data_IF_079386263471
#
_entry.id   IF_079386263471
#
_cell.length_a   1.000
_cell.length_b   1.000
_cell.length_c   1.000
_cell.angle_alpha   90.00
_cell.angle_beta   90.00
_cell.angle_gamma   90.00
#
_symmetry.space_group_name_H-M   'P 1'
#
loop_
_entity.id
_entity.type
_entity.pdbx_description
1 polymer ?
#
# COMPACT_ATOMS: atom_id res chain seq x y z
N UNK A 1 8.24 5.25 74.87
CA UNK A 1 9.21 4.65 73.55
C UNK A 1 8.20 5.19 72.09
N UNK A 2 8.85 6.11 72.00
CA UNK A 2 8.00 7.11 70.05
C UNK A 2 7.75 5.45 69.23
N UNK A 3 6.87 5.20 68.78
CA UNK A 3 6.84 4.26 67.55
C UNK A 3 6.41 5.31 66.32
N UNK A 4 7.45 5.71 65.61
CA UNK A 4 7.37 6.41 64.18
C UNK A 4 6.77 5.85 62.82
N UNK A 5 5.36 5.81 62.72
CA UNK A 5 5.44 5.18 61.36
C UNK A 5 5.83 5.88 60.35
N UNK A 6 6.59 5.67 59.83
CA UNK A 6 6.71 6.18 58.24
C UNK A 6 6.13 5.14 57.16
N UNK A 7 4.70 6.52 56.62
CA UNK A 7 3.67 6.27 55.24
C UNK A 7 4.64 6.62 54.51
N UNK A 8 5.41 5.61 53.41
CA UNK A 8 5.65 6.04 52.03
C UNK A 8 4.40 6.13 51.63
N UNK A 9 4.19 7.54 51.10
CA UNK A 9 3.71 7.39 50.01
C UNK A 9 3.73 7.34 48.84
N UNK A 10 3.79 6.26 48.03
CA UNK A 10 4.07 6.22 46.57
C UNK A 10 3.01 6.54 45.79
N UNK A 11 2.68 7.76 45.87
CA UNK A 11 2.39 8.45 45.28
C UNK A 11 2.83 8.61 43.18
N UNK A 12 1.91 7.81 42.50
CA UNK A 12 1.71 8.14 41.18
C UNK A 12 2.68 8.78 40.33
N UNK A 13 4.26 8.29 40.35
CA UNK A 13 5.45 8.24 39.52
C UNK A 13 5.16 8.67 37.64
N UNK A 14 3.90 7.94 37.51
CA UNK A 14 3.86 8.25 36.13
C UNK A 14 2.62 9.51 36.15
N UNK A 15 3.15 10.29 35.46
CA UNK A 15 1.90 11.76 35.24
C UNK A 15 1.29 11.13 34.37
N UNK A 16 -0.19 11.20 34.55
CA UNK A 16 -1.30 11.00 33.87
C UNK A 16 -1.14 11.33 32.71
N UNK A 17 -0.55 12.35 32.26
CA UNK A 17 -0.04 13.05 30.88
C UNK A 17 0.79 12.09 30.37
N UNK A 18 1.55 11.47 30.62
CA UNK A 18 2.80 10.42 30.14
C UNK A 18 2.00 9.31 29.46
N UNK A 19 0.83 8.44 30.37
CA UNK A 19 -0.21 7.78 29.76
C UNK A 19 -0.89 7.84 28.75
N UNK A 20 -1.38 9.16 29.03
CA UNK A 20 -2.40 9.76 27.95
C UNK A 20 -1.14 10.14 26.28
N UNK A 21 0.03 10.46 26.55
CA UNK A 21 0.42 10.35 25.24
C UNK A 21 0.80 9.65 24.89
N UNK A 22 0.87 8.62 25.39
CA UNK A 22 1.36 7.26 25.04
C UNK A 22 0.32 6.53 24.06
N UNK A 23 -0.89 6.36 24.62
CA UNK A 23 -2.13 6.06 23.74
C UNK A 23 -2.58 7.36 22.55
N UNK A 24 -2.68 8.55 22.56
CA UNK A 24 -2.19 9.14 21.36
C UNK A 24 -1.00 8.93 20.32
N UNK A 25 -0.29 9.05 21.10
CA UNK A 25 0.89 8.19 20.14
C UNK A 25 0.99 7.19 19.02
N UNK A 26 0.42 5.71 19.96
CA UNK A 26 -0.72 5.05 19.41
C UNK A 26 -1.57 5.12 18.81
N UNK A 27 -2.43 5.42 18.83
CA UNK A 27 -3.41 5.91 17.56
C UNK A 27 -3.21 6.82 16.86
N UNK A 28 -1.79 7.75 16.92
CA UNK A 28 -1.01 8.26 15.86
C UNK A 28 -0.71 7.33 14.76
N UNK A 29 0.33 6.34 15.33
CA UNK A 29 0.57 4.89 14.49
C UNK A 29 -0.38 4.37 13.58
N UNK A 30 -1.39 3.86 14.22
CA UNK A 30 -2.31 3.19 12.89
C UNK A 30 -2.58 4.21 11.66
N UNK A 31 -1.67 4.99 11.29
CA UNK A 31 -1.93 5.34 10.15
C UNK A 31 -2.44 4.67 8.60
N UNK A 32 -4.02 5.06 8.18
CA UNK A 32 -4.35 4.54 7.25
C UNK A 32 -3.33 4.55 6.04
N UNK A 33 -2.95 2.94 5.42
CA UNK A 33 -2.81 3.38 4.43
C UNK A 33 -3.33 3.87 3.44
N UNK A 34 -2.96 5.02 2.62
CA UNK A 34 -3.50 5.39 1.19
C UNK A 34 -3.71 4.15 0.29
N UNK A 35 -4.88 3.83 -0.07
CA UNK A 35 -4.83 2.95 -1.24
C UNK A 35 -4.10 3.84 -2.34
N UNK A 36 -3.37 2.87 -2.21
CA UNK A 36 -1.99 2.67 -3.76
C UNK A 36 -2.55 1.95 -5.05
N UNK A 37 -2.55 2.73 -5.88
CA UNK A 37 -3.17 2.31 -7.19
C UNK A 37 -1.77 2.24 -8.50
N UNK A 38 -1.38 1.08 -8.84
CA UNK A 38 -0.46 1.07 -9.56
C UNK A 38 -0.99 0.63 -11.37
N UNK A 39 -0.53 1.35 -12.54
CA UNK A 39 -1.09 0.80 -13.63
C UNK A 39 -0.24 0.22 -14.74
N UNK A 40 -0.26 -0.96 -15.39
CA UNK A 40 0.10 -1.18 -16.47
C UNK A 40 -0.44 -1.48 -17.50
N UNK A 41 0.07 -0.69 -18.48
CA UNK A 41 -0.15 -0.40 -19.93
C UNK A 41 0.77 -0.97 -20.95
N UNK A 42 0.51 -1.39 -22.25
CA UNK A 42 1.11 -1.20 -23.36
C UNK A 42 1.86 0.59 -23.69
N UNK A 43 3.39 0.29 -24.29
CA UNK A 43 3.71 1.39 -25.05
C UNK A 43 3.34 1.65 -25.70
N UNK A 44 3.36 1.06 -26.43
CA UNK A 44 3.09 0.47 -28.07
C UNK A 44 1.85 -0.08 -28.37
N UNK A 45 0.87 0.23 -29.69
CA UNK A 45 -0.46 -0.39 -30.13
C UNK A 45 -0.17 -0.15 -31.79
N UNK A 46 -0.34 -0.98 -32.76
CA UNK A 46 -0.61 -0.84 -33.54
C UNK A 46 -2.19 -0.25 -33.84
N UNK A 47 -2.77 0.67 -34.95
CA UNK A 47 -3.79 1.23 -34.95
C UNK A 47 -4.42 -0.55 -35.65
N UNK A 48 -6.07 -0.41 -34.88
CA UNK A 48 -6.06 -1.91 -35.85
C UNK A 48 -6.36 -3.14 -34.33
N UNK A 49 -5.42 -2.88 -33.40
CA UNK A 49 -5.17 -4.13 -32.62
C UNK A 49 -5.72 -3.86 -31.31
N UNK A 50 -5.74 -4.64 -30.54
CA UNK A 50 -6.15 -4.55 -28.80
C UNK A 50 -5.06 -4.92 -28.24
N UNK A 51 -5.23 -3.52 -27.21
CA UNK A 51 -4.48 -3.51 -26.04
C UNK A 51 -4.90 -4.18 -24.50
N UNK A 52 -4.12 -4.25 -23.31
CA UNK A 52 -4.79 -4.47 -21.87
C UNK A 52 -4.30 -3.83 -21.24
N UNK A 53 -5.26 -2.88 -20.25
CA UNK A 53 -4.53 -2.14 -19.26
C UNK A 53 -4.80 -3.03 -18.07
N UNK A 54 -4.25 -2.76 -16.98
CA UNK A 54 -4.52 -3.54 -15.01
C UNK A 54 -4.10 -2.59 -14.55
N UNK A 55 -5.23 -2.57 -13.85
CA UNK A 55 -4.68 -1.45 -12.23
C UNK A 55 -4.48 -2.31 -11.26
N UNK A 56 -3.66 -2.64 -10.47
CA UNK A 56 -3.20 -3.18 -9.07
C UNK A 56 -3.61 -2.00 -7.83
N UNK A 57 -4.31 -2.31 -7.21
CA UNK A 57 -4.82 -1.46 -5.93
C UNK A 57 -4.83 -2.44 -4.76
N UNK A 58 -3.75 -1.08 -3.62
CA UNK A 58 -3.41 -2.04 -2.68
C UNK A 58 -3.69 -0.97 -1.48
N UNK A 59 -3.88 -1.50 -0.52
CA UNK A 59 -3.85 -0.88 0.72
C UNK A 59 -5.71 -0.46 0.99
N UNK A 60 -6.76 -1.15 0.22
CA UNK A 60 -8.41 -0.78 0.26
C UNK A 60 -8.21 -1.40 1.87
N UNK A 61 -9.37 -0.89 2.52
CA UNK A 61 -9.81 -1.73 3.31
C UNK A 61 -11.01 -2.48 3.16
N UNK A 62 -11.29 -4.18 3.25
CA UNK A 62 -12.14 -5.07 3.14
C UNK A 62 -13.27 -4.15 3.72
N UNK A 63 -14.69 -4.22 2.40
CA UNK A 63 -15.80 -2.99 3.13
C UNK A 63 -15.91 -1.77 2.35
N UNK A 64 -14.40 -1.51 2.07
CA UNK A 64 -14.47 0.12 1.35
C UNK A 64 -14.88 0.05 -0.05
N UNK A 65 -15.73 0.52 -0.07
CA UNK A 65 -15.90 1.44 -1.70
C UNK A 65 -14.76 2.22 -2.93
N UNK A 66 -14.33 1.41 -3.54
CA UNK A 66 -13.71 2.06 -4.38
C UNK A 66 -13.85 2.73 -5.92
N UNK A 67 -13.68 3.63 -6.15
CA UNK A 67 -14.29 3.79 -7.89
C UNK A 67 -13.09 4.36 -8.44
N UNK A 68 -13.28 3.61 -9.95
CA UNK A 68 -12.09 4.14 -11.06
C UNK A 68 -12.90 4.36 -11.58
N UNK A 69 -12.59 6.01 -12.56
CA UNK A 69 -12.70 6.43 -13.77
C UNK A 69 -11.96 6.58 -14.62
N UNK A 70 -11.89 6.10 -16.39
CA UNK A 70 -10.99 6.37 -17.33
C UNK A 70 -11.97 6.56 -18.13
N UNK A 71 -10.69 7.72 -18.78
CA UNK A 71 -11.11 8.53 -19.85
C UNK A 71 -10.34 7.93 -20.97
N UNK A 72 -11.05 7.63 -22.47
CA UNK A 72 -10.47 6.98 -23.31
C UNK A 72 -9.84 8.15 -24.04
N UNK A 73 -8.63 8.17 -24.68
CA UNK A 73 -8.69 9.01 -25.85
C UNK A 73 -9.67 8.49 -27.35
N UNK A 74 -9.84 9.49 -27.97
CA UNK A 74 -10.19 9.43 -29.70
C UNK A 74 -9.47 8.35 -30.53
N UNK A 75 -10.57 7.66 -31.12
CA UNK A 75 -10.13 6.53 -31.45
C UNK A 75 -9.90 4.91 -30.73
N UNK A 76 -10.44 5.25 -29.59
CA UNK A 76 -10.04 3.75 -28.54
C UNK A 76 -11.29 3.55 -28.03
N UNK A 77 -12.06 2.58 -28.09
CA UNK A 77 -13.06 1.33 -27.71
C UNK A 77 -12.83 0.64 -26.42
N UNK A 78 -13.17 0.50 -25.23
CA UNK A 78 -13.24 -0.37 -24.46
C UNK A 78 -13.82 -1.38 -24.72
N UNK A 79 -13.46 -2.43 -24.52
CA UNK A 79 -14.03 -4.05 -25.35
C UNK A 79 -14.84 -4.63 -23.59
N UNK A 80 -13.37 -5.26 -23.45
CA UNK A 80 -13.95 -6.25 -21.89
C UNK A 80 -13.41 -5.76 -20.70
N UNK A 81 -14.14 -5.81 -19.48
CA UNK A 81 -13.32 -5.80 -18.53
C UNK A 81 -13.90 -6.73 -17.45
N UNK A 82 -12.88 -6.81 -16.46
CA UNK A 82 -13.23 -7.82 -15.21
C UNK A 82 -12.58 -7.20 -13.83
N UNK A 83 -12.79 -7.58 -12.54
CA UNK A 83 -12.25 -6.73 -11.16
C UNK A 83 -12.47 -8.56 -10.42
N UNK A 84 -11.46 -8.06 -10.12
CA UNK A 84 -10.87 -9.16 -9.18
C UNK A 84 -10.71 -8.67 -7.69
N UNK A 85 -10.96 -9.12 -6.32
CA UNK A 85 -10.80 -8.59 -5.58
C UNK A 85 -12.42 -7.73 -4.64
N UNK A 86 -12.75 -7.50 -5.57
CA UNK A 86 -14.48 -7.15 -5.49
C UNK A 86 -15.49 -8.36 -4.06
N UNK A 87 -16.25 -7.76 -2.94
CA UNK A 87 -17.00 -9.00 -2.45
C UNK A 87 -17.79 -9.28 -3.59
N UNK A 88 -18.50 -8.45 -4.39
CA UNK A 88 -19.78 -8.41 -4.95
C UNK A 88 -19.37 -9.19 -6.52
N UNK A 89 -20.52 -10.03 -7.60
CA UNK A 89 -20.41 -10.45 -8.75
C UNK A 89 -19.99 -9.41 -9.28
N UNK A 90 -19.34 -9.67 -10.78
CA UNK A 90 -19.53 -8.69 -12.04
C UNK A 90 -20.19 -8.48 -12.09
N UNK A 91 -21.59 -8.65 -12.21
CA UNK A 91 -22.64 -7.82 -12.64
C UNK A 91 -23.41 -7.08 -11.99
N UNK A 92 -22.94 -7.22 -10.56
CA UNK A 92 -22.96 -6.30 -9.25
C UNK A 92 -22.52 -4.96 -9.49
N UNK A 93 -21.14 -4.90 -10.02
CA UNK A 93 -20.00 -4.07 -9.97
C UNK A 93 -20.89 -3.18 -10.57
N UNK A 94 -20.78 -1.70 -10.16
CA UNK A 94 -21.66 -0.20 -10.84
C UNK A 94 -20.60 -0.14 -11.76
N UNK A 95 -21.10 0.30 -12.96
CA UNK A 95 -20.60 0.50 -14.57
C UNK A 95 -21.23 1.84 -14.82
N UNK A 96 -20.22 3.54 -15.03
CA UNK A 96 -21.36 3.93 -15.82
C UNK A 96 -20.26 4.56 -16.99
N UNK A 97 -20.98 4.68 -18.10
CA UNK A 97 -20.06 5.40 -19.39
C UNK A 97 -21.01 6.84 -19.51
N UNK A 98 -19.57 7.39 -19.76
CA UNK A 98 -20.43 9.27 -20.16
C UNK A 98 -18.88 9.43 -21.33
N UNK A 99 -19.49 9.45 -22.53
CA UNK A 99 -18.67 9.40 -24.14
C UNK A 99 -17.76 8.32 -23.53
N UNK A 100 -16.70 9.18 -23.68
CA UNK A 100 -15.27 7.95 -23.99
C UNK A 100 -15.19 7.58 -22.28
N UNK A 101 -15.67 8.81 -21.09
CA UNK A 101 -15.49 8.12 -19.82
C UNK A 101 -15.98 6.67 -19.33
N UNK A 102 -15.32 5.45 -18.53
CA UNK A 102 -15.91 4.34 -18.16
C UNK A 102 -15.38 4.10 -16.43
N UNK A 103 -16.11 4.36 -15.71
CA UNK A 103 -16.26 4.34 -14.10
C UNK A 103 -16.50 2.85 -14.04
N UNK A 104 -15.76 2.47 -12.72
CA UNK A 104 -16.14 1.47 -12.05
C UNK A 104 -16.08 1.56 -10.72
N UNK A 105 -17.23 0.88 -10.11
CA UNK A 105 -17.47 1.58 -8.52
C UNK A 105 -17.36 -0.08 -8.07
N UNK A 106 -17.38 -0.58 -6.92
CA UNK A 106 -17.11 -2.00 -6.32
C UNK A 106 -16.55 -1.51 -4.73
N UNK A 107 -16.97 -2.61 -4.25
CA UNK A 107 -16.52 -3.11 -2.74
C UNK A 107 -15.77 -3.88 -2.57
N UNK A 108 -14.51 -3.66 -1.70
CA UNK A 108 -13.13 -4.59 -2.12
C UNK A 108 -13.49 -5.62 -1.02
N UNK A 109 -12.98 -6.60 -1.32
CA UNK A 109 -13.26 -7.52 -0.50
C UNK A 109 -12.01 -7.88 0.43
N UNK A 110 -11.11 -7.19 0.40
CA UNK A 110 -10.01 -7.36 1.16
C UNK A 110 -8.71 -5.97 1.03
N UNK A 111 -7.63 -6.16 1.37
CA UNK A 111 -6.79 -5.69 1.30
C UNK A 111 -5.65 -4.55 -0.64
N UNK A 112 -6.41 -5.73 -1.35
CA UNK A 112 -6.20 -5.39 -2.88
C UNK A 112 -6.99 -5.89 -3.76
N UNK A 113 -7.29 -5.75 -4.55
CA UNK A 113 -8.42 -5.59 -6.26
C UNK A 113 -7.44 -5.42 -7.20
N UNK A 114 -7.94 -5.98 -8.36
CA UNK A 114 -7.27 -6.16 -9.73
C UNK A 114 -8.39 -5.63 -10.30
N UNK A 115 -8.50 -4.37 -11.25
CA UNK A 115 -8.94 -3.97 -12.35
C UNK A 115 -8.49 -4.29 -13.95
N UNK A 116 -9.24 -5.21 -14.76
CA UNK A 116 -8.46 -5.38 -15.75
C UNK A 116 -9.15 -4.79 -17.06
N UNK A 117 -8.88 -4.06 -18.24
CA UNK A 117 -9.66 -4.30 -19.18
C UNK A 117 -9.31 -4.06 -20.32
N UNK A 118 -9.56 -4.73 -21.50
CA UNK A 118 -9.36 -4.60 -22.67
C UNK A 118 -9.61 -3.83 -23.45
N UNK A 119 -8.89 -3.08 -24.50
CA UNK A 119 -9.38 -1.82 -25.45
C UNK A 119 -8.81 -2.28 -26.99
N UNK A 120 -9.58 -1.58 -27.26
CA UNK A 120 -9.31 -1.97 -29.39
C UNK A 120 -9.04 0.17 -30.07
N UNK A 121 -7.77 -0.02 -30.47
CA UNK A 121 -7.44 0.76 -31.42
C UNK A 121 -7.70 1.34 -32.52
N UNK A 122 -8.70 1.75 -33.00
CA UNK A 122 -9.42 2.37 -34.59
C UNK A 122 -8.13 2.27 -35.54
N UNK A 123 -8.41 1.78 -36.92
CA UNK A 123 -7.26 2.29 -37.61
C UNK A 123 -6.77 3.46 -38.04
N UNK A 124 -7.92 4.46 -38.14
CA UNK A 124 -7.91 6.10 -38.20
C UNK A 124 -7.40 7.12 -36.93
N UNK A 125 -7.16 5.94 -35.32
CA UNK A 125 -6.81 6.89 -34.53
C UNK A 125 -5.40 7.60 -34.34
N UNK A 126 -5.04 8.73 -34.04
CA UNK A 126 -4.02 9.59 -34.20
C UNK A 126 -3.12 8.72 -33.52
N UNK A 127 -1.46 9.23 -34.13
CA UNK A 127 -0.48 8.75 -33.74
C UNK A 127 -0.30 8.25 -32.47
N UNK A 128 -0.68 8.75 -31.18
CA UNK A 128 -1.08 8.68 -29.67
C UNK A 128 -2.21 9.01 -29.21
N UNK A 129 -2.10 8.24 -28.03
CA UNK A 129 -3.57 8.98 -27.23
C UNK A 129 -3.27 8.99 -25.77
N UNK A 130 -3.77 9.47 -24.86
CA UNK A 130 -3.72 9.78 -23.40
C UNK A 130 -4.95 9.01 -22.77
N UNK A 131 -4.35 7.72 -21.92
CA UNK A 131 -5.65 7.53 -20.99
C UNK A 131 -5.42 8.10 -19.34
N UNK A 132 -6.51 8.55 -19.21
CA UNK A 132 -6.69 9.29 -17.60
C UNK A 132 -7.60 8.68 -17.02
N UNK A 133 -7.23 7.61 -15.97
CA UNK A 133 -7.29 7.60 -15.22
C UNK A 133 -7.59 8.58 -13.68
N UNK A 134 -8.46 8.73 -13.29
CA UNK A 134 -8.99 9.49 -11.72
C UNK A 134 -9.47 8.31 -10.90
N UNK A 135 -9.18 8.16 -9.90
CA UNK A 135 -9.63 7.46 -8.54
C UNK A 135 -10.42 7.93 -7.06
N UNK A 136 -10.65 7.37 -6.43
CA UNK A 136 -11.55 7.72 -5.27
C UNK A 136 -11.43 6.80 -4.30
N UNK A 137 -10.65 7.05 -2.69
CA UNK A 137 -10.79 6.09 -1.89
C UNK A 137 -10.68 7.24 -0.33
N UNK A 138 -10.91 6.86 0.73
CA UNK A 138 -11.32 7.46 1.67
C UNK A 138 -10.68 8.66 1.84
N UNK A 139 -9.29 8.47 1.47
CA UNK A 139 -8.33 9.62 1.67
C UNK A 139 -8.35 10.39 0.47
N UNK A 140 -8.97 10.38 -0.43
CA UNK A 140 -9.62 11.67 -1.54
C UNK A 140 -9.52 11.25 -2.63
N UNK A 141 -9.23 11.93 -3.31
CA UNK A 141 -9.24 12.10 -5.29
C UNK A 141 -7.62 11.76 -5.35
N UNK A 142 -7.29 11.19 -6.50
CA UNK A 142 -6.17 10.49 -7.38
C UNK A 142 -6.43 10.87 -8.36
N UNK A 143 -4.77 11.19 -9.32
CA UNK A 143 -5.14 10.67 -10.68
C UNK A 143 -3.67 10.45 -11.62
N UNK A 144 -3.92 9.51 -12.61
CA UNK A 144 -3.01 8.69 -13.29
C UNK A 144 -3.00 8.66 -14.74
N UNK A 145 -2.04 9.74 -15.22
CA UNK A 145 -2.23 9.42 -16.47
C UNK A 145 -0.72 8.93 -17.56
N UNK A 146 -1.57 7.92 -18.09
CA UNK A 146 -0.57 7.52 -19.27
C UNK A 146 -0.46 7.60 -21.11
N UNK A 147 0.42 7.64 -21.58
CA UNK A 147 0.41 8.02 -22.96
C UNK A 147 0.41 6.91 -23.84
N UNK A 148 -0.04 6.18 -24.56
CA UNK A 148 0.05 4.86 -25.29
C UNK A 148 0.22 5.39 -26.49
N UNK A 149 1.32 4.88 -27.52
CA UNK A 149 1.39 5.20 -28.83
C UNK A 149 0.88 4.56 -30.00
N UNK A 150 -0.02 4.38 -30.84
CA UNK A 150 -0.56 4.07 -31.60
C UNK A 150 0.36 3.72 -32.97
N UNK A 151 1.00 3.07 -33.10
CA UNK A 151 2.25 2.82 -34.19
C UNK A 151 3.30 2.09 -34.06
N UNK A 152 3.55 1.37 -34.92
CA UNK A 152 4.74 -0.15 -34.47
C UNK A 152 6.06 0.47 -33.96
N UNK A 153 6.59 -0.30 -32.51
CA UNK A 153 7.23 -0.08 -32.54
C UNK A 153 8.75 0.17 -33.49
N UNK A 154 9.05 1.14 -33.55
CA UNK A 154 9.74 1.74 -34.99
C UNK A 154 11.19 1.07 -34.29
N UNK A 155 11.51 -0.45 -34.64
CA UNK A 155 13.20 -0.86 -34.46
C UNK A 155 13.88 -0.09 -34.40
N UNK A 156 15.14 -0.27 -33.80
CA UNK A 156 16.25 0.48 -34.26
C UNK A 156 16.29 0.26 -35.43
N UNK A 157 17.14 1.17 -36.51
CA UNK A 157 17.74 0.21 -38.03
C UNK A 157 18.43 -0.64 -37.48
N UNK A 158 18.32 -1.70 -37.82
CA UNK A 158 19.06 -2.71 -37.91
C UNK A 158 20.49 -2.51 -38.10
N UNK A 159 21.49 -2.67 -36.72
CA UNK A 159 22.46 -2.04 -36.87
C UNK A 159 23.29 -2.67 -37.87
N UNK A 160 24.22 -1.69 -38.46
CA UNK A 160 24.87 -2.34 -39.82
C UNK A 160 25.92 -3.35 -39.42
N UNK A 161 25.95 -4.68 -39.72
CA UNK A 161 27.56 -5.44 -39.37
C UNK A 161 28.45 -4.32 -38.87
N UNK A 162 28.75 -4.07 -38.01
CA UNK A 162 29.87 -3.59 -37.63
C UNK A 162 31.34 -4.47 -37.66
N UNK A 163 32.05 -3.82 -38.45
CA UNK A 163 33.33 -4.56 -38.94
C UNK A 163 34.20 -4.97 -37.54
N UNK A 164 34.60 -5.99 -37.47
CA UNK A 164 35.12 -7.21 -36.54
C UNK A 164 35.65 -6.47 -35.46
N UNK A 165 34.85 -5.90 -34.34
CA UNK A 165 35.53 -4.93 -33.21
C UNK A 165 36.72 -5.27 -32.10
N UNK A 166 37.94 -5.18 -32.77
CA UNK A 166 39.15 -5.41 -32.01
C UNK A 166 38.62 -5.69 -29.88
N UNK A 167 39.46 -6.66 -29.90
CA UNK A 167 38.37 -6.61 -28.25
C UNK A 167 39.49 -5.21 -27.50
N UNK A 168 38.02 -4.74 -27.24
CA UNK A 168 38.55 -3.48 -26.70
C UNK A 168 38.31 -4.26 -25.02
N UNK A 169 39.36 -3.79 -23.86
CA UNK A 169 39.35 -4.48 -22.00
C UNK A 169 38.22 -4.19 -21.64
N UNK A 170 37.34 -4.59 -20.75
CA UNK A 170 36.70 -4.98 -20.29
C UNK A 170 36.24 -3.89 -19.58
N UNK A 171 34.95 -2.78 -19.68
CA UNK A 171 35.58 -1.70 -18.84
C UNK A 171 33.95 -2.18 -18.18
N UNK A 172 33.94 -2.54 -17.37
CA UNK A 172 32.66 -3.18 -16.46
C UNK A 172 31.61 -2.09 -15.90
N UNK A 173 30.45 -2.22 -16.76
CA UNK A 173 29.40 -1.70 -16.71
C UNK A 173 28.66 -1.56 -15.41
N UNK A 174 28.79 -0.90 -14.68
CA UNK A 174 28.14 -0.45 -13.11
C UNK A 174 26.68 -0.06 -13.34
N UNK A 175 26.24 -1.11 -13.19
CA UNK A 175 24.30 -1.20 -13.38
C UNK A 175 23.77 -0.27 -11.79
N UNK A 176 23.45 0.94 -12.16
CA UNK A 176 22.60 1.29 -10.95
C UNK A 176 21.90 0.41 -10.65
N UNK A 177 21.91 -0.58 -9.14
CA UNK A 177 20.86 -0.84 -8.47
C UNK A 177 20.05 0.21 -8.02
N UNK A 178 18.61 -0.23 -8.40
CA UNK A 178 17.41 0.80 -7.59
C UNK A 178 17.35 0.62 -5.91
N UNK A 179 18.12 1.11 -5.24
CA UNK A 179 17.89 0.80 -3.87
C UNK A 179 16.75 1.09 -3.33
N UNK A 180 15.68 -0.62 -3.12
CA UNK A 180 14.64 -0.06 -1.74
C UNK A 180 15.72 -0.20 -0.64
N UNK A 181 15.18 1.09 -0.30
CA UNK A 181 15.51 1.75 1.12
C UNK A 181 14.77 0.30 2.01
N UNK A 182 14.77 -0.36 2.31
CA UNK A 182 13.91 -1.59 2.79
C UNK A 182 13.96 -0.55 4.54
N UNK A 183 12.61 -0.14 4.79
CA UNK A 183 12.78 0.56 6.21
C UNK A 183 12.68 -0.73 7.23
N UNK A 184 13.31 -1.90 7.07
CA UNK A 184 13.26 -3.24 8.57
C UNK A 184 13.92 -2.65 9.36
N UNK A 185 15.26 -1.76 9.20
CA UNK A 185 15.47 -0.92 10.22
C UNK A 185 14.75 -0.39 11.65
N UNK A 186 13.59 0.59 10.70
CA UNK A 186 12.03 0.76 11.86
C UNK A 186 11.44 0.10 12.44
N UNK A 187 11.47 -0.91 11.81
CA UNK A 187 10.44 -2.35 12.82
C UNK A 187 10.94 -3.05 13.67
N UNK A 188 12.53 -2.91 13.48
CA UNK A 188 13.18 -3.47 14.58
C UNK A 188 13.20 -2.38 15.93
N UNK A 189 13.06 -1.31 15.28
CA UNK A 189 13.32 0.40 16.66
C UNK A 189 11.64 -0.13 17.22
N UNK A 190 10.73 -0.41 16.43
CA UNK A 190 9.03 -0.39 17.24
C UNK A 190 8.93 -1.31 18.04
N UNK A 191 9.52 -2.86 17.73
CA UNK A 191 10.07 -4.29 18.54
C UNK A 191 10.68 -3.81 19.98
N UNK A 192 11.85 -3.01 19.66
CA UNK A 192 12.46 -2.92 20.99
C UNK A 192 11.95 -2.00 21.93
N UNK A 193 11.16 -1.00 21.31
CA UNK A 193 10.52 -0.07 22.70
C UNK A 193 9.14 -0.61 22.95
N UNK A 194 8.70 -1.63 22.20
CA UNK A 194 7.41 -2.53 22.94
C UNK A 194 7.89 -3.42 23.85
N UNK A 195 8.94 -4.09 23.97
CA UNK A 195 9.69 -5.21 24.46
C UNK A 195 9.81 -3.99 25.94
N UNK A 196 10.73 -3.16 25.80
CA UNK A 196 11.12 -2.30 26.94
C UNK A 196 10.30 -1.89 27.57
N UNK A 197 9.30 -1.24 27.14
CA UNK A 197 7.45 -1.08 27.98
C UNK A 197 7.18 -1.99 28.42
N UNK A 198 7.04 -3.55 27.36
CA UNK A 198 6.32 -4.40 28.74
C UNK A 198 7.48 -4.76 29.69
N UNK A 199 8.64 -5.07 29.59
CA UNK A 199 9.35 -5.07 30.68
C UNK A 199 9.33 -4.55 31.47
N UNK A 200 9.04 -3.21 31.33
CA UNK A 200 9.31 -2.14 32.65
C UNK A 200 8.07 -2.44 33.25
N UNK A 201 7.16 -2.64 32.31
CA UNK A 201 5.46 -2.47 33.11
C UNK A 201 5.14 -4.07 34.30
N UNK A 202 6.22 -5.00 33.37
CA UNK A 202 6.25 -6.30 34.22
C UNK A 202 7.03 -6.27 35.69
N UNK A 203 7.93 -5.19 35.72
CA UNK A 203 8.97 -5.36 36.31
C UNK A 203 8.31 -3.96 37.65
N UNK A 204 7.57 -3.18 36.95
CA UNK A 204 7.44 -2.15 37.82
C UNK A 204 5.36 -1.85 38.03
N UNK A 205 4.96 -2.66 37.47
CA UNK A 205 3.77 -2.70 37.17
C UNK A 205 2.94 -3.17 38.95
N UNK A 206 2.32 -1.95 38.92
CA UNK A 206 1.40 -2.19 40.42
C UNK A 206 0.46 -3.75 40.83
N UNK A 207 0.87 -4.78 40.80
CA UNK A 207 0.22 -6.10 41.33
C UNK A 207 0.54 -7.64 42.01
N UNK A 208 1.94 -7.68 41.96
CA UNK A 208 2.48 -8.02 43.20
C UNK A 208 2.89 -8.10 44.29
N UNK A 209 1.45 -8.52 44.96
CA UNK A 209 0.81 -8.56 46.47
C UNK A 209 1.87 -9.84 46.97
N UNK A 210 3.20 -9.69 47.35
CA UNK A 210 3.79 -10.90 47.71
C UNK A 210 2.79 -11.84 48.64
N UNK A 211 2.60 -12.81 48.15
CA UNK A 211 2.05 -13.57 49.50
C UNK A 211 2.54 -14.11 50.65
N UNK A 212 2.49 -13.49 51.77
CA UNK A 212 3.26 -13.40 52.56
C UNK A 212 3.16 -15.13 53.24
N UNK A 213 4.02 -15.73 53.57
CA UNK A 213 4.30 -17.31 53.68
C UNK A 213 3.64 -16.99 55.31
N UNK A 214 2.03 -17.85 54.99
CA UNK A 214 1.76 -18.41 56.41
C UNK A 214 2.43 -19.26 57.61
N UNK A 215 3.09 -18.57 57.91
CA UNK A 215 3.78 -19.91 59.09
C UNK A 215 2.55 -19.63 60.47
N UNK A 216 2.24 -20.82 60.56
CA UNK A 216 1.53 -20.87 61.69
C UNK A 216 1.93 -22.13 62.30
N UNK A 217 2.79 -21.98 63.41
CA UNK A 217 3.74 -22.60 64.23
C UNK A 217 2.23 -23.11 65.16
N UNK A 218 1.74 -23.91 64.87
CA UNK A 218 0.88 -25.03 65.89
C UNK A 218 1.59 -25.16 67.26
N UNK A 219 1.46 -24.68 68.29
CA UNK A 219 2.32 -25.45 69.86
C UNK A 219 1.14 -26.34 70.44
N UNK A 220 0.89 -27.83 70.39
CA UNK A 220 0.26 -28.11 70.85
C UNK A 220 0.54 -28.51 72.31
N UNK A 221 -0.14 -28.02 73.54
CA UNK A 221 0.15 -28.90 75.26
C UNK A 221 -0.64 -29.59 74.91
#
# INVERSE_FOLDING_TARGET
MNKTQQKLGFASLFPKSLIASLVVLLILAMAASAATVSRSAPQYILPGNSGTVTFAITGLAGGEEFTLEETLPSGVTLKTWSVTGAKEGKDDIKTRKKGTSHAWSYTASGDSSTLTYTFEVAIDAPGSGEFNAVYFDKNGFNKDITTIMFQEKVQPPAEKPQPPTQPTPDTAIKVPSKDTTSNAWMWWVIIILIAAVGAAYYLYGPGRKQKKPNFSAGIKR
#
